data_IF_205249384890
#
_entry.id   IF_205249384890
#
_cell.length_a   1.000
_cell.length_b   1.000
_cell.length_c   1.000
_cell.angle_alpha   90.00
_cell.angle_beta   90.00
_cell.angle_gamma   90.00
#
_symmetry.space_group_name_H-M   'P 1'
#
loop_
_entity.id
_entity.type
_entity.pdbx_description
1 polymer ?
#
# COMPACT_ATOMS: atom_id res chain seq x y z
N UNK A 1 16.90 -33.97 11.21
CA UNK A 1 15.76 -33.78 10.34
C UNK A 1 14.64 -32.71 10.94
N UNK A 2 14.06 -33.05 12.18
CA UNK A 2 13.06 -32.36 12.07
C UNK A 2 13.18 -30.78 12.63
N UNK A 3 14.78 -31.01 13.81
CA UNK A 3 15.17 -29.98 14.55
C UNK A 3 15.75 -28.86 13.34
N UNK A 4 15.91 -29.47 11.69
CA UNK A 4 16.97 -28.24 10.81
C UNK A 4 15.22 -27.63 10.16
N UNK A 5 14.35 -28.60 10.20
CA UNK A 5 13.43 -27.77 9.44
C UNK A 5 12.34 -27.09 10.53
N UNK A 6 12.32 -27.37 11.99
CA UNK A 6 12.15 -26.04 12.62
C UNK A 6 12.99 -24.55 12.81
N UNK A 7 14.28 -25.04 12.49
CA UNK A 7 15.25 -24.13 12.18
C UNK A 7 14.95 -23.10 11.26
N UNK A 8 14.73 -24.16 10.29
CA UNK A 8 14.54 -22.73 9.08
C UNK A 8 12.61 -22.00 9.09
N UNK A 9 11.91 -22.77 9.00
CA UNK A 9 10.66 -22.19 9.21
C UNK A 9 10.73 -21.35 10.43
N UNK A 10 11.47 -21.08 11.65
CA UNK A 10 11.75 -19.91 12.58
C UNK A 10 12.30 -18.97 12.17
N UNK A 11 13.05 -19.37 11.11
CA UNK A 11 14.36 -18.02 10.45
C UNK A 11 13.17 -17.35 9.51
N UNK A 12 12.31 -18.16 8.31
CA UNK A 12 11.73 -17.83 7.70
C UNK A 12 10.38 -16.21 8.50
N UNK A 13 9.84 -16.87 9.28
CA UNK A 13 9.04 -16.25 10.14
C UNK A 13 9.42 -15.20 10.45
N UNK A 14 10.64 -15.32 11.03
CA UNK A 14 11.40 -13.94 11.45
C UNK A 14 11.91 -13.09 10.72
N UNK A 15 11.94 -13.75 9.30
CA UNK A 15 12.22 -12.59 8.37
C UNK A 15 11.16 -12.26 8.25
N UNK A 16 9.78 -12.39 7.59
CA UNK A 16 9.52 -11.67 7.20
C UNK A 16 8.63 -10.56 8.31
N UNK A 17 8.62 -11.30 9.46
CA UNK A 17 8.17 -10.09 10.78
C UNK A 17 9.11 -8.85 10.93
N UNK A 18 10.15 -9.09 10.32
CA UNK A 18 11.29 -7.92 10.30
C UNK A 18 11.17 -6.82 9.34
N UNK A 19 10.92 -7.49 7.75
CA UNK A 19 10.37 -6.82 6.83
C UNK A 19 9.20 -6.10 7.27
N UNK A 20 8.39 -6.65 7.88
CA UNK A 20 7.08 -6.01 8.16
C UNK A 20 6.91 -4.82 9.00
N UNK A 21 7.93 -5.24 10.23
CA UNK A 21 8.05 -4.05 11.07
C UNK A 21 9.70 -2.83 10.76
N UNK A 22 9.79 -3.06 9.63
CA UNK A 22 10.82 -2.09 8.98
C UNK A 22 11.66 -1.85 9.61
N UNK A 23 12.34 -2.94 10.51
CA UNK A 23 13.48 -3.52 11.07
C UNK A 23 14.82 -3.59 10.10
N UNK A 24 15.83 -2.77 9.43
CA UNK A 24 16.65 -3.45 8.85
C UNK A 24 17.77 -3.55 9.38
N UNK A 25 18.62 -4.71 8.98
CA UNK A 25 20.00 -5.38 9.78
C UNK A 25 21.00 -4.47 10.50
N UNK A 26 20.82 -4.87 11.84
CA UNK A 26 21.60 -4.25 13.32
C UNK A 26 23.39 -3.97 12.30
N UNK A 27 23.70 -2.98 12.13
CA UNK A 27 25.11 -2.56 12.11
C UNK A 27 25.69 -2.96 13.61
N UNK A 28 26.45 -3.51 13.45
CA UNK A 28 27.05 -4.11 14.87
C UNK A 28 27.74 -2.64 15.48
N UNK A 29 28.70 -1.45 14.83
CA UNK A 29 29.53 -0.80 14.72
C UNK A 29 28.99 0.86 14.86
N UNK A 30 28.59 0.65 15.91
CA UNK A 30 28.42 2.58 15.63
C UNK A 30 28.07 3.08 17.42
N UNK A 31 28.96 4.10 17.85
CA UNK A 31 28.08 4.39 18.68
C UNK A 31 26.99 4.58 19.40
N UNK A 32 26.01 4.49 20.32
CA UNK A 32 24.56 5.00 20.23
C UNK A 32 24.54 5.90 20.45
N UNK A 33 23.80 7.05 20.01
CA UNK A 33 23.43 8.61 20.49
C UNK A 33 22.62 8.68 20.79
N UNK A 34 22.59 8.80 21.72
CA UNK A 34 21.28 8.70 23.24
C UNK A 34 20.78 10.80 23.12
N UNK A 35 20.52 10.51 21.90
CA UNK A 35 19.41 11.87 21.56
C UNK A 35 18.00 11.08 21.64
N UNK A 36 17.06 12.09 22.76
CA UNK A 36 15.77 11.38 22.95
C UNK A 36 15.45 12.13 22.33
N UNK A 37 14.71 11.44 20.64
CA UNK A 37 13.83 12.27 20.13
C UNK A 37 12.80 11.34 20.24
N UNK A 38 11.23 11.69 20.70
CA UNK A 38 10.07 11.08 20.55
C UNK A 38 9.42 10.74 19.35
N UNK A 39 9.74 9.45 19.14
CA UNK A 39 9.08 8.70 17.61
C UNK A 39 7.79 8.92 17.77
N UNK A 40 6.72 9.10 17.96
CA UNK A 40 5.48 8.42 17.17
C UNK A 40 5.59 7.98 16.71
N UNK A 41 4.85 6.08 17.17
CA UNK A 41 5.07 4.91 16.49
C UNK A 41 3.41 4.49 17.09
N UNK A 42 2.68 4.53 15.45
CA UNK A 42 1.26 3.84 15.88
C UNK A 42 1.39 2.73 16.55
N UNK A 43 0.14 2.54 17.14
CA UNK A 43 0.15 0.89 18.39
C UNK A 43 0.38 -0.56 17.31
N UNK A 44 -0.11 -0.17 16.24
CA UNK A 44 0.51 -1.48 15.18
C UNK A 44 1.71 -1.99 15.06
N UNK A 45 2.92 -0.38 14.67
CA UNK A 45 3.84 -0.44 14.74
C UNK A 45 4.55 -0.95 15.66
N UNK A 46 4.40 -0.57 16.61
CA UNK A 46 4.86 -1.01 18.19
C UNK A 46 4.22 -2.61 18.07
N UNK A 47 3.72 -2.88 17.76
CA UNK A 47 3.01 -4.89 17.62
C UNK A 47 3.50 -5.20 16.96
N UNK A 48 3.78 -5.03 15.31
CA UNK A 48 4.47 -5.09 14.75
C UNK A 48 6.45 -5.49 15.20
N UNK A 49 6.44 -4.52 15.69
CA UNK A 49 8.22 -4.91 16.74
C UNK A 49 8.39 -5.64 17.29
N UNK A 50 7.08 -5.52 18.35
CA UNK A 50 7.22 -6.58 19.27
C UNK A 50 7.18 -8.31 18.84
N UNK A 51 6.19 -8.45 17.68
CA UNK A 51 6.19 -9.38 17.18
C UNK A 51 7.88 -10.07 16.34
N UNK A 52 8.35 -9.31 15.72
CA UNK A 52 9.64 -8.84 15.06
C UNK A 52 10.61 -9.78 15.90
N UNK A 53 10.83 -9.42 17.20
CA UNK A 53 11.81 -9.30 18.28
C UNK A 53 11.35 -11.23 18.63
N UNK A 54 10.45 -11.17 19.13
CA UNK A 54 9.69 -12.61 19.87
C UNK A 54 10.04 -13.54 18.45
N UNK A 55 9.67 -13.50 17.09
CA UNK A 55 10.22 -14.05 16.03
C UNK A 55 11.50 -14.34 15.83
N UNK A 56 12.40 -13.47 16.02
CA UNK A 56 13.42 -13.21 15.79
C UNK A 56 14.38 -14.41 17.35
N UNK A 57 13.70 -13.95 18.21
CA UNK A 57 14.59 -14.91 19.65
C UNK A 57 14.24 -16.70 19.69
N UNK A 58 13.21 -16.52 19.04
CA UNK A 58 12.65 -18.21 18.42
C UNK A 58 13.39 -18.75 17.20
N UNK A 59 13.79 -17.97 16.22
CA UNK A 59 14.36 -18.27 15.03
C UNK A 59 16.08 -18.59 15.64
N UNK A 60 16.35 -17.82 16.70
CA UNK A 60 17.75 -17.87 17.30
C UNK A 60 18.02 -19.21 18.09
N UNK A 61 16.86 -19.16 18.85
CA UNK A 61 16.92 -20.85 20.09
C UNK A 61 16.75 -21.77 19.14
N UNK A 62 16.02 -21.97 18.05
CA UNK A 62 15.88 -22.88 17.41
C UNK A 62 17.14 -23.56 16.49
N UNK A 63 17.66 -23.01 16.37
CA UNK A 63 19.25 -22.87 15.77
C UNK A 63 20.34 -23.10 16.58
N UNK A 64 20.24 -22.49 17.91
CA UNK A 64 20.92 -23.38 18.54
C UNK A 64 20.69 -24.16 19.22
N UNK A 65 19.20 -25.52 19.09
CA UNK A 65 19.10 -26.17 19.06
C UNK A 65 19.61 -27.44 18.17
N UNK A 66 19.21 -26.63 16.93
CA UNK A 66 19.77 -27.71 15.70
C UNK A 66 21.25 -27.81 15.80
N UNK A 67 22.13 -26.92 16.16
CA UNK A 67 23.67 -27.01 16.17
C UNK A 67 24.03 -27.47 17.28
N UNK A 68 23.16 -27.92 18.57
CA UNK A 68 23.75 -28.84 20.09
C UNK A 68 22.93 -30.27 19.33
N UNK A 69 22.20 -30.29 18.72
CA UNK A 69 21.66 -31.77 18.62
C UNK A 69 22.75 -32.52 17.28
N UNK A 70 23.75 -31.63 16.93
CA UNK A 70 24.48 -32.11 15.75
C UNK A 70 23.44 -32.23 14.47
N UNK A 71 22.61 -32.20 14.17
CA UNK A 71 21.65 -31.87 12.86
C UNK A 71 22.58 -30.75 11.69
N UNK A 72 22.80 -31.30 11.21
CA UNK A 72 24.68 -30.82 9.93
C UNK A 72 23.41 -29.95 9.07
N UNK A 73 23.49 -28.45 9.15
CA UNK A 73 23.02 -27.49 8.65
C UNK A 73 24.32 -27.36 7.30
N UNK A 74 23.28 -27.53 6.22
CA UNK A 74 24.42 -27.64 4.90
C UNK A 74 24.77 -25.97 4.68
N UNK A 75 25.43 -25.44 3.84
CA UNK A 75 25.77 -24.07 3.60
C UNK A 75 24.69 -23.38 2.70
N UNK A 76 23.82 -23.83 2.38
CA UNK A 76 22.23 -23.35 1.63
C UNK A 76 21.80 -23.42 2.82
N UNK A 77 21.54 -23.62 3.76
CA UNK A 77 20.90 -23.91 5.39
C UNK A 77 21.18 -22.50 6.22
N UNK A 78 22.55 -22.46 6.00
CA UNK A 78 22.77 -20.92 6.86
C UNK A 78 22.99 -19.53 5.80
N UNK A 79 22.63 -19.89 4.61
CA UNK A 79 22.39 -18.67 3.81
C UNK A 79 20.71 -18.44 3.93
N UNK A 80 19.73 -19.53 4.16
CA UNK A 80 18.70 -19.16 4.67
C UNK A 80 18.13 -18.71 5.58
N UNK A 81 19.02 -18.73 6.93
CA UNK A 81 19.10 -18.52 8.24
C UNK A 81 19.87 -17.97 8.84
N UNK A 82 20.78 -17.56 7.73
CA UNK A 82 22.26 -16.63 8.30
C UNK A 82 22.04 -15.16 8.18
N UNK A 83 22.26 -13.66 8.69
CA UNK A 83 22.11 -12.51 8.91
C UNK A 83 22.55 -12.18 7.45
N UNK A 84 23.35 -12.57 6.72
CA UNK A 84 24.02 -12.23 5.70
C UNK A 84 23.39 -12.03 4.00
N UNK A 85 22.86 -12.70 3.63
CA UNK A 85 22.45 -13.09 1.96
C UNK A 85 20.98 -13.05 1.69
N UNK A 86 19.91 -13.25 2.71
CA UNK A 86 18.89 -13.05 2.09
C UNK A 86 18.01 -11.73 1.95
N UNK A 87 18.92 -11.02 2.06
CA UNK A 87 18.72 -9.51 1.45
C UNK A 87 19.61 -9.07 0.01
N UNK A 88 18.38 -9.43 -1.11
CA UNK A 88 18.85 -9.02 -2.20
C UNK A 88 18.17 -9.36 -3.62
N UNK A 89 17.27 -10.24 -3.12
CA UNK A 89 16.51 -10.88 -4.53
C UNK A 89 14.97 -10.99 -4.33
N UNK A 90 14.57 -11.42 -3.46
CA UNK A 90 13.13 -11.28 -3.06
C UNK A 90 12.45 -10.22 -2.56
N UNK A 91 13.30 -8.76 -1.98
CA UNK A 91 12.96 -7.48 -2.36
C UNK A 91 12.97 -7.26 -3.32
N UNK A 92 14.28 -7.02 -4.73
CA UNK A 92 14.13 -6.36 -5.70
C UNK A 92 13.00 -6.67 -6.76
N UNK A 93 11.79 -7.86 -6.49
CA UNK A 93 10.85 -8.23 -7.54
C UNK A 93 10.01 -7.21 -7.25
N UNK A 94 9.29 -6.86 -5.84
CA UNK A 94 8.56 -5.75 -5.46
C UNK A 94 9.00 -4.28 -5.76
N UNK A 95 10.72 -4.15 -6.17
CA UNK A 95 10.88 -2.84 -6.07
C UNK A 95 10.94 -2.35 -7.65
N UNK A 96 10.55 -3.24 -8.64
CA UNK A 96 11.00 -3.28 -10.21
C UNK A 96 10.09 -1.46 -10.68
N UNK A 97 8.76 -1.44 -9.64
CA UNK A 97 8.49 0.06 -10.02
C UNK A 97 8.57 1.69 -9.48
N UNK A 98 10.15 1.53 -8.88
CA UNK A 98 11.05 2.69 -8.70
C UNK A 98 12.04 2.26 -8.75
N UNK A 99 12.67 3.14 -9.98
CA UNK A 99 13.84 2.99 -10.41
C UNK A 99 15.16 2.82 -9.29
N UNK A 100 16.10 2.31 -9.91
CA UNK A 100 17.56 1.74 -9.47
C UNK A 100 17.99 2.68 -8.06
N UNK A 101 18.18 2.38 -7.34
CA UNK A 101 19.29 2.87 -6.51
C UNK A 101 19.61 4.11 -5.73
N UNK A 102 18.26 4.79 -5.60
CA UNK A 102 17.89 6.14 -4.81
C UNK A 102 17.73 5.93 -3.47
N UNK A 103 18.86 6.19 -2.40
CA UNK A 103 18.58 6.11 -0.94
C UNK A 103 17.07 6.31 -0.81
N UNK A 104 17.33 5.71 0.34
CA UNK A 104 15.71 5.73 1.02
C UNK A 104 15.45 6.58 2.42
N UNK A 105 14.96 7.89 2.03
CA UNK A 105 15.15 8.84 3.20
C UNK A 105 16.38 9.85 3.13
N UNK A 106 16.44 9.99 4.43
CA UNK A 106 17.83 11.04 4.71
C UNK A 106 19.01 10.00 4.66
N UNK A 107 19.73 8.77 4.44
CA UNK A 107 20.33 8.09 4.65
C UNK A 107 21.38 8.52 3.64
N UNK A 108 22.63 9.28 3.90
CA UNK A 108 23.77 9.85 3.25
C UNK A 108 23.76 10.92 2.87
N UNK A 109 22.88 11.59 3.38
CA UNK A 109 22.58 13.44 3.16
C UNK A 109 23.64 13.94 4.21
N UNK A 110 24.55 14.96 4.31
CA UNK A 110 24.97 15.73 4.79
C UNK A 110 24.12 16.83 5.51
N UNK A 111 24.87 16.96 7.07
CA UNK A 111 23.64 18.07 7.83
C UNK A 111 22.90 18.97 6.90
N UNK A 112 24.28 19.81 6.20
CA UNK A 112 23.77 20.96 5.78
C UNK A 112 22.84 20.64 4.53
N UNK A 113 22.54 19.47 3.91
CA UNK A 113 21.53 19.66 3.25
C UNK A 113 20.47 18.88 3.41
N UNK A 114 20.24 18.70 4.80
CA UNK A 114 18.92 17.77 5.53
C UNK A 114 18.36 19.43 5.67
N UNK A 115 19.35 20.12 6.27
CA UNK A 115 19.02 21.92 6.55
C UNK A 115 18.49 22.39 5.84
N UNK A 116 18.86 22.23 4.54
CA UNK A 116 18.42 22.90 3.64
C UNK A 116 17.18 22.96 2.99
N UNK A 117 16.71 21.48 3.21
CA UNK A 117 15.22 20.76 2.44
C UNK A 117 14.33 21.38 3.56
N UNK A 118 14.45 21.11 5.17
CA UNK A 118 14.00 21.66 6.14
C UNK A 118 13.09 23.06 5.62
N UNK A 119 14.83 23.98 5.07
CA UNK A 119 14.03 25.80 4.80
C UNK A 119 13.48 25.97 3.92
N UNK A 120 12.87 24.73 3.23
CA UNK A 120 12.39 24.40 1.81
C UNK A 120 10.94 24.18 2.41
N UNK A 121 10.24 22.91 2.78
CA UNK A 121 9.24 23.01 3.88
C UNK A 121 8.44 24.44 4.25
N UNK A 122 7.22 24.14 3.92
CA UNK A 122 6.07 25.04 4.35
C UNK A 122 6.40 25.40 6.03
N UNK A 123 6.67 26.27 6.68
CA UNK A 123 6.20 26.07 7.92
C UNK A 123 5.25 25.47 8.84
N UNK A 124 4.14 25.89 7.80
CA UNK A 124 2.56 25.41 8.79
C UNK A 124 2.40 23.76 8.30
N UNK A 125 3.44 23.01 7.63
CA UNK A 125 3.00 21.55 6.69
C UNK A 125 2.45 21.86 5.82
N UNK A 126 1.20 21.05 6.27
CA UNK A 126 -0.01 20.56 5.31
C UNK A 126 -1.10 21.92 5.35
N UNK A 127 -0.95 22.46 6.37
CA UNK A 127 -1.64 24.09 6.64
C UNK A 127 -1.07 24.85 5.24
N UNK A 128 -1.70 24.71 4.01
CA UNK A 128 -1.74 25.89 3.24
C UNK A 128 -2.73 26.56 2.85
N UNK A 129 -2.53 27.59 3.58
CA UNK A 129 -4.30 28.68 3.03
C UNK A 129 -4.23 29.03 2.09
N UNK A 130 -4.74 28.59 1.08
CA UNK A 130 -5.63 28.98 -0.26
C UNK A 130 -6.62 29.93 0.30
N UNK A 131 -6.71 31.15 0.21
CA UNK A 131 -7.83 31.79 -0.31
C UNK A 131 -8.87 31.29 -0.71
N UNK A 132 -10.21 30.59 -0.88
CA UNK A 132 -10.85 30.38 -1.91
C UNK A 132 -11.76 31.60 -2.08
N UNK A 133 -11.53 32.46 -3.15
CA UNK A 133 -12.28 33.41 -3.53
C UNK A 133 -14.22 33.33 -2.81
N UNK A 134 -14.62 33.66 -1.90
CA UNK A 134 -15.60 33.89 -1.76
C UNK A 134 -16.73 32.54 -0.85
N UNK A 135 -17.50 32.75 -0.14
CA UNK A 135 -18.25 31.87 0.57
C UNK A 135 -19.56 31.48 -0.38
N UNK A 136 -20.43 30.87 -0.11
CA UNK A 136 -21.69 30.17 -0.60
C UNK A 136 -22.92 31.23 -0.65
N UNK A 137 -23.42 31.56 -1.73
CA UNK A 137 -24.93 32.47 -1.54
C UNK A 137 -25.55 31.84 -0.49
N UNK A 138 -25.98 33.19 0.67
CA UNK A 138 -27.13 32.98 1.42
C UNK A 138 -26.20 32.66 3.01
N UNK A 139 -24.93 32.86 2.82
CA UNK A 139 -23.95 32.83 3.97
C UNK A 139 -24.15 33.83 5.15
N UNK A 140 -24.63 33.78 5.68
CA UNK A 140 -24.84 34.67 7.13
C UNK A 140 -23.79 34.47 8.42
N UNK A 141 -22.86 35.92 8.35
CA UNK A 141 -22.51 35.97 9.58
C UNK A 141 -22.91 37.15 10.92
N UNK A 142 -22.41 36.42 12.35
CA UNK A 142 -23.32 37.32 13.26
C UNK A 142 -21.63 37.69 14.12
N UNK A 143 -21.77 38.18 14.97
CA UNK A 143 -21.12 39.10 15.64
C UNK A 143 -21.31 38.79 17.13
N UNK A 144 -20.55 38.12 18.13
CA UNK A 144 -20.67 37.77 19.35
C UNK A 144 -19.61 38.63 20.00
N UNK A 145 -19.99 38.26 21.41
CA UNK A 145 -18.88 38.43 22.58
C UNK A 145 -17.23 37.57 22.45
N UNK A 146 -16.56 38.06 21.59
CA UNK A 146 -15.19 37.50 21.62
C UNK A 146 -15.39 36.15 20.63
N UNK A 147 -16.64 35.84 19.31
CA UNK A 147 -16.34 35.31 18.70
C UNK A 147 -17.31 35.71 16.89
N UNK A 148 -16.91 35.40 15.72
CA UNK A 148 -17.72 35.52 14.56
C UNK A 148 -18.18 34.05 14.17
N UNK A 149 -19.65 34.09 14.19
CA UNK A 149 -20.17 32.88 13.83
C UNK A 149 -20.50 33.02 11.86
N UNK A 150 -20.10 32.10 11.38
CA UNK A 150 -20.64 31.86 10.06
C UNK A 150 -21.31 31.23 10.11
N UNK A 151 -22.86 31.21 9.24
CA UNK A 151 -23.69 29.75 9.08
C UNK A 151 -23.76 29.65 7.10
N UNK A 152 -23.26 28.65 6.90
CA UNK A 152 -23.34 28.24 5.56
C UNK A 152 -24.21 27.09 5.37
N UNK A 153 -25.34 27.76 4.19
CA UNK A 153 -26.87 26.60 4.03
C UNK A 153 -25.91 25.54 3.29
N UNK A 154 -26.77 24.34 3.59
CA UNK A 154 -26.90 23.11 2.53
C UNK A 154 -26.78 23.65 0.87
N UNK A 155 -25.70 22.86 0.43
CA UNK A 155 -25.67 22.91 -1.01
C UNK A 155 -27.07 22.33 -1.12
N UNK A 156 -28.10 23.03 -2.19
CA UNK A 156 -28.82 22.58 -3.54
C UNK A 156 -28.74 21.51 -4.29
N UNK A 157 -28.93 20.50 -4.23
CA UNK A 157 -29.02 19.43 -4.99
C UNK A 157 -29.74 19.19 -6.01
N UNK A 158 -29.02 19.04 -7.14
CA UNK A 158 -29.41 19.21 -8.41
C UNK A 158 -30.29 17.55 -9.17
N UNK A 159 -31.41 17.53 -8.61
CA UNK A 159 -32.32 16.31 -9.29
C UNK A 159 -32.12 15.70 -10.12
N UNK A 160 -31.87 16.69 -11.06
CA UNK A 160 -31.58 15.72 -12.83
C UNK A 160 -30.01 14.98 -12.73
N UNK A 161 -29.52 15.03 -12.24
CA UNK A 161 -28.11 14.38 -11.66
C UNK A 161 -28.45 12.76 -10.96
N UNK A 162 -29.39 12.76 -10.38
CA UNK A 162 -29.50 11.33 -9.47
C UNK A 162 -29.88 9.99 -10.31
N UNK A 163 -30.34 9.89 -11.52
CA UNK A 163 -30.75 9.02 -12.33
C UNK A 163 -30.37 7.54 -12.71
N UNK A 164 -28.67 8.03 -12.63
CA UNK A 164 -28.34 6.69 -12.84
C UNK A 164 -27.52 6.02 -11.95
N UNK A 165 -28.14 4.75 -11.90
CA UNK A 165 -28.03 3.53 -10.97
C UNK A 165 -27.73 2.23 -11.34
N UNK A 166 -26.80 1.68 -11.19
CA UNK A 166 -25.68 0.41 -11.78
C UNK A 166 -26.62 -0.62 -10.75
N UNK A 167 -27.51 -1.60 -11.16
CA UNK A 167 -27.71 -2.96 -10.42
C UNK A 167 -26.36 -3.70 -10.34
N UNK A 168 -26.11 -4.11 -9.32
CA UNK A 168 -24.39 -4.74 -9.23
C UNK A 168 -24.59 -6.48 -9.56
N UNK A 169 -25.93 -6.98 -9.55
CA UNK A 169 -26.42 -8.52 -9.81
C UNK A 169 -26.41 -8.40 -11.52
N UNK A 170 -27.00 -7.18 -11.94
CA UNK A 170 -26.81 -7.23 -13.30
C UNK A 170 -25.71 -6.96 -14.06
N UNK A 171 -24.31 -5.99 -13.39
CA UNK A 171 -23.80 -5.45 -14.10
C UNK A 171 -22.40 -6.53 -13.72
N UNK A 172 -21.89 -6.95 -12.89
CA UNK A 172 -21.00 -8.15 -12.15
C UNK A 172 -21.21 -9.78 -12.20
N UNK A 173 -20.33 -10.61 -11.86
CA UNK A 173 -20.53 -11.99 -11.51
C UNK A 173 -20.88 -11.85 -10.35
N UNK A 174 -22.05 -12.73 -9.66
CA UNK A 174 -22.29 -13.34 -7.90
C UNK A 174 -20.76 -13.17 -7.59
N UNK A 175 -19.66 -13.88 -7.99
CA UNK A 175 -18.46 -13.70 -7.22
C UNK A 175 -17.59 -12.48 -6.74
N UNK A 176 -18.14 -11.57 -7.57
CA UNK A 176 -17.77 -10.05 -7.34
C UNK A 176 -18.33 -9.08 -6.65
N UNK A 177 -19.76 -9.36 -6.46
CA UNK A 177 -21.11 -9.33 -5.96
C UNK A 177 -20.37 -9.20 -4.58
N UNK A 178 -19.88 -10.34 -4.66
CA UNK A 178 -19.99 -11.04 -2.79
C UNK A 178 -18.66 -9.70 -1.95
N UNK A 179 -18.21 -8.84 -2.31
CA UNK A 179 -17.30 -7.77 -1.76
C UNK A 179 -18.33 -6.24 -1.67
N UNK A 180 -19.31 -6.34 -2.25
CA UNK A 180 -20.46 -5.35 -2.01
C UNK A 180 -21.86 -6.17 -0.97
N UNK A 181 -21.46 -6.93 -0.42
CA UNK A 181 -22.55 -7.58 0.28
C UNK A 181 -22.89 -6.58 1.53
N UNK A 182 -24.50 -6.47 1.40
CA UNK A 182 -25.45 -5.76 1.63
C UNK A 182 -25.81 -4.85 0.98
N UNK A 183 -24.96 -4.14 -0.41
CA UNK A 183 -25.14 -3.32 -1.28
C UNK A 183 -26.18 -3.96 -2.68
N UNK A 184 -27.06 -3.05 -2.80
CA UNK A 184 -27.63 -3.76 -4.24
C UNK A 184 -27.28 -3.26 -5.64
N UNK A 185 -27.43 -1.92 -5.62
CA UNK A 185 -27.33 -0.86 -6.73
C UNK A 185 -25.72 0.12 -6.29
N UNK A 186 -25.14 0.85 -7.23
CA UNK A 186 -23.87 1.11 -6.77
C UNK A 186 -25.11 2.61 -7.35
N UNK A 187 -24.45 4.10 -5.97
CA UNK A 187 -24.78 5.15 -6.32
C UNK A 187 -24.37 6.16 -7.25
N UNK A 188 -25.26 7.40 -7.68
CA UNK A 188 -24.20 8.05 -9.14
C UNK A 188 -23.25 8.37 -9.58
N UNK A 189 -22.50 8.95 -8.23
CA UNK A 189 -21.44 8.77 -8.60
C UNK A 189 -20.45 7.78 -8.92
N UNK A 190 -20.45 6.67 -8.17
CA UNK A 190 -19.71 5.45 -7.91
C UNK A 190 -19.95 4.87 -9.40
N UNK A 191 -22.41 4.87 -10.36
CA UNK A 191 -21.68 4.34 -11.05
C UNK A 191 -21.44 5.11 -12.40
N UNK A 192 -21.01 6.77 -12.43
CA UNK A 192 -20.45 7.30 -13.58
C UNK A 192 -19.17 6.81 -13.44
N UNK A 193 -18.49 6.62 -12.08
CA UNK A 193 -17.05 6.05 -12.93
C UNK A 193 -17.00 4.51 -12.97
N UNK A 194 -18.40 3.77 -12.85
CA UNK A 194 -18.17 2.06 -13.10
C UNK A 194 -16.83 1.65 -14.04
N UNK A 195 -17.75 1.39 -15.23
CA UNK A 195 -16.80 1.38 -16.47
C UNK A 195 -14.95 1.49 -16.17
N UNK A 196 -14.73 2.82 -15.93
CA UNK A 196 -13.26 3.22 -15.64
C UNK A 196 -12.80 2.21 -14.30
N UNK A 197 -13.53 2.29 -13.32
CA UNK A 197 -13.09 1.67 -12.60
C UNK A 197 -12.99 -0.33 -12.08
N UNK A 198 -13.68 -0.61 -13.29
CA UNK A 198 -14.08 -1.97 -13.17
C UNK A 198 -14.13 -2.79 -14.32
N UNK A 199 -14.02 -2.09 -15.80
CA UNK A 199 -13.41 -2.56 -17.12
C UNK A 199 -12.52 -1.95 -17.61
N UNK A 200 -11.70 -0.96 -16.88
CA UNK A 200 -10.32 -0.80 -17.39
C UNK A 200 -9.21 -0.73 -16.27
N UNK A 201 -7.94 -0.64 -16.91
CA UNK A 201 -6.60 -0.86 -15.64
C UNK A 201 -5.75 0.92 -15.91
N UNK A 202 -7.09 1.67 -16.21
CA UNK A 202 -6.55 3.30 -15.97
C UNK A 202 -6.00 3.53 -14.91
N UNK A 203 -5.17 4.52 -15.06
CA UNK A 203 -5.48 5.32 -13.44
C UNK A 203 -6.82 6.40 -13.29
N UNK A 204 -7.18 6.17 -11.84
CA UNK A 204 -8.74 7.33 -11.74
C UNK A 204 -8.20 8.02 -10.49
N UNK A 205 -8.41 9.27 -10.90
CA UNK A 205 -8.67 10.38 -10.33
C UNK A 205 -10.26 10.88 -9.76
N UNK A 206 -10.55 10.71 -8.42
CA UNK A 206 -11.93 10.89 -8.07
C UNK A 206 -11.90 11.68 -7.06
N UNK A 207 -12.17 13.23 -7.22
CA UNK A 207 -12.72 14.42 -6.14
C UNK A 207 -14.15 14.00 -6.05
N UNK A 208 -14.30 14.21 -4.85
CA UNK A 208 -16.18 14.06 -4.37
C UNK A 208 -15.38 14.14 -2.76
N UNK A 209 -16.83 14.48 -1.95
CA UNK A 209 -16.70 15.01 -0.89
C UNK A 209 -16.82 13.79 -0.18
N UNK A 210 -16.40 13.96 1.47
CA UNK A 210 -16.63 12.50 2.27
C UNK A 210 -18.16 12.13 2.29
N UNK A 211 -17.69 10.96 2.67
CA UNK A 211 -19.28 9.67 2.52
C UNK A 211 -19.97 9.89 0.77
N UNK A 212 -18.65 10.57 0.02
CA UNK A 212 -19.56 9.98 -1.14
C UNK A 212 -19.61 9.01 -1.97
N UNK A 213 -19.24 7.95 -1.33
CA UNK A 213 -18.86 6.53 -1.23
C UNK A 213 -17.86 5.78 -2.50
N UNK A 214 -16.62 6.88 -2.17
CA UNK A 214 -15.29 6.59 -2.90
C UNK A 214 -14.74 5.43 -2.26
N UNK A 215 -15.06 5.06 -1.44
CA UNK A 215 -14.53 3.91 -0.70
C UNK A 215 -15.20 2.10 -1.76
N UNK A 216 -16.16 2.32 -2.23
CA UNK A 216 -16.72 1.44 -3.06
C UNK A 216 -16.41 1.25 -4.49
N UNK A 217 -15.72 2.57 -4.72
CA UNK A 217 -15.33 2.61 -6.00
C UNK A 217 -13.50 1.88 -5.88
N UNK A 218 -13.16 2.42 -4.99
CA UNK A 218 -11.73 1.83 -4.63
C UNK A 218 -12.08 0.13 -4.44
N UNK A 219 -13.36 -0.21 -3.69
CA UNK A 219 -13.04 -1.94 -3.91
C UNK A 219 -13.59 -1.94 -5.38
N UNK A 220 -14.31 -1.77 -6.16
CA UNK A 220 -14.55 -1.52 -7.51
C UNK A 220 -13.09 -2.38 -8.30
N UNK A 221 -12.00 -1.31 -8.54
CA UNK A 221 -10.89 -1.90 -8.73
C UNK A 221 -9.65 -2.89 -8.26
N UNK A 222 -9.88 -2.91 -6.62
CA UNK A 222 -9.49 -4.25 -6.31
C UNK A 222 -9.99 -5.72 -6.85
N UNK A 223 -11.35 -5.10 -6.85
CA UNK A 223 -11.75 -6.63 -7.51
C UNK A 223 -11.73 -6.71 -8.56
N UNK A 224 -11.62 -6.06 -9.49
CA UNK A 224 -11.38 -6.11 -11.19
C UNK A 224 -9.81 -6.89 -11.17
N UNK A 225 -9.30 -5.82 -10.30
CA UNK A 225 -7.39 -6.63 -10.30
C UNK A 225 -7.62 -8.11 -9.82
N UNK A 226 -8.42 -8.84 -8.89
CA UNK A 226 -8.54 -10.13 -8.72
C UNK A 226 -9.43 -10.67 -9.53
N UNK A 227 -10.31 -10.14 -10.12
CA UNK A 227 -10.69 -10.99 -11.52
C UNK A 227 -9.77 -11.40 -12.21
N UNK A 228 -9.21 -10.39 -12.69
CA UNK A 228 -8.31 -10.32 -14.09
C UNK A 228 -6.64 -11.63 -14.31
N UNK A 229 -6.33 -11.30 -12.11
CA UNK A 229 -5.10 -12.42 -11.27
C UNK A 229 -6.05 -13.58 -11.51
N UNK A 230 -7.20 -13.82 -12.22
CA UNK A 230 -7.78 -15.30 -11.96
C UNK A 230 -8.33 -15.82 -10.93
N UNK A 231 -7.90 -14.82 -9.40
CA UNK A 231 -8.44 -15.20 -8.03
C UNK A 231 -9.66 -15.61 -7.59
N UNK A 232 -10.60 -14.38 -8.32
CA UNK A 232 -11.53 -14.25 -8.50
C UNK A 232 -12.52 -14.40 -9.79
N UNK A 233 -12.88 -16.34 -10.05
CA UNK A 233 -13.04 -16.86 -11.17
C UNK A 233 -14.35 -16.68 -11.50
N UNK A 234 -14.57 -16.24 -12.99
CA UNK A 234 -15.63 -15.47 -13.76
C UNK A 234 -16.61 -16.81 -14.05
N UNK A 235 -17.53 -17.11 -13.71
CA UNK A 235 -18.47 -18.17 -14.22
C UNK A 235 -19.39 -17.77 -15.70
N UNK A 236 -19.52 -16.35 -15.74
CA UNK A 236 -20.34 -15.48 -16.49
C UNK A 236 -19.37 -14.00 -17.49
N UNK A 237 -18.45 -14.29 -17.40
CA UNK A 237 -17.85 -13.27 -18.07
C UNK A 237 -17.97 -13.50 -19.51
N UNK A 238 -18.28 -12.53 -20.13
CA UNK A 238 -18.12 -12.26 -21.94
C UNK A 238 -16.83 -12.13 -22.36
N UNK A 239 -16.04 -11.28 -21.34
CA UNK A 239 -14.44 -10.83 -21.44
C UNK A 239 -13.94 -12.00 -21.68
N UNK A 240 -13.92 -12.96 -20.95
CA UNK A 240 -12.78 -14.39 -20.56
C UNK A 240 -11.64 -14.35 -21.82
N UNK A 241 -12.46 -14.02 -23.03
CA UNK A 241 -11.63 -14.53 -24.19
C UNK A 241 -10.58 -13.08 -24.81
N UNK A 242 -10.66 -12.07 -23.94
CA UNK A 242 -9.62 -10.77 -24.39
C UNK A 242 -8.02 -11.29 -23.09
N UNK A 243 -7.75 -12.29 -22.42
CA UNK A 243 -6.99 -12.12 -21.57
C UNK A 243 -5.32 -12.75 -22.61
N UNK A 244 -5.51 -13.05 -23.77
CA UNK A 244 -4.61 -13.40 -24.56
C UNK A 244 -4.20 -12.62 -25.60
N UNK A 245 -4.39 -11.54 -25.68
CA UNK A 245 -3.89 -10.52 -26.57
C UNK A 245 -3.29 -9.20 -26.23
N UNK A 246 -1.73 -10.08 -26.03
CA UNK A 246 -1.12 -8.81 -25.00
C UNK A 246 0.65 -9.46 -24.75
N UNK A 247 0.91 -10.21 -25.38
CA UNK A 247 2.26 -10.89 -25.27
C UNK A 247 2.76 -11.76 -26.33
N UNK A 248 2.68 -11.10 -27.45
CA UNK A 248 3.86 -11.82 -28.58
C UNK A 248 4.37 -10.49 -29.50
N UNK A 249 5.84 -10.33 -29.13
CA UNK A 249 6.68 -9.21 -30.88
C UNK A 249 7.27 -8.20 -29.74
N UNK A 250 8.44 -8.21 -29.46
CA UNK A 250 9.64 -7.88 -29.15
C UNK A 250 11.00 -8.47 -29.29
N UNK A 251 10.97 -9.48 -30.21
CA UNK A 251 12.51 -10.12 -30.40
C UNK A 251 12.86 -9.19 -31.57
N UNK A 252 14.35 -8.25 -30.71
CA UNK A 252 14.99 -7.32 -31.34
C UNK A 252 15.88 -8.65 -32.21
N UNK A 253 15.84 -8.42 -33.26
CA UNK A 253 16.94 -9.85 -34.37
C UNK A 253 17.77 -8.33 -34.91
N UNK A 254 18.87 -8.48 -34.18
CA UNK A 254 20.03 -8.05 -35.11
C UNK A 254 20.61 -8.74 -35.98
N UNK A 255 20.82 -8.21 -37.32
CA UNK A 255 21.06 -8.91 -38.26
C UNK A 255 21.67 -7.91 -39.60
N UNK A 256 22.26 -7.07 -39.65
CA UNK A 256 23.55 -6.81 -41.20
C UNK A 256 23.26 -7.25 -42.33
N UNK A 257 23.83 -6.27 -42.83
CA UNK A 257 24.09 -6.61 -44.51
C UNK A 257 23.27 -7.10 -45.79
N UNK A 258 23.00 -6.10 -46.54
CA UNK A 258 23.70 -6.09 -47.70
C UNK A 258 22.80 -4.90 -48.64
#
# INVERSE_FOLDING_TARGET
RFLREEAIEAASIAAVARAAAGMSPVDRNGPASATATHTVSRRSDKEAQKFAKKAAKRAAAALAAAKEAGDILDDEDLELIGPSKFDSDALQTEGYVFGSGGNIGLEGMTKEEIQEMQRRLAPEGTKQYYEPKGLPPGTEREYGPGYEMVTIPAPIRDQSKLHLRIDLDSAMSAQCCKAFAGTSSLNPMQSEVFDAAFHTQENLLICAPTNAGKKNVAMLTVVAHLREKGIIKNEKDPYAAYSHIGDDGGGRNSSSSQ
#
